data_IF_989873307755
#
_entry.id   IF_989873307755
#
_cell.length_a   1.000
_cell.length_b   1.000
_cell.length_c   1.000
_cell.angle_alpha   90.00
_cell.angle_beta   90.00
_cell.angle_gamma   90.00
#
_symmetry.space_group_name_H-M   'P 1'
#
loop_
_entity.id
_entity.type
_entity.pdbx_description
1 polymer ?
#
# COMPACT_ATOMS: atom_id res chain seq x y z
N UNK A 1 -22.44 26.06 -14.08
CA UNK A 1 -22.77 25.18 -12.88
C UNK A 1 -21.78 23.96 -13.12
N UNK A 2 -21.19 24.15 -11.95
CA UNK A 2 -19.51 22.89 -12.09
C UNK A 2 -19.39 22.50 -10.72
N UNK A 3 -20.44 22.11 -10.36
CA UNK A 3 -20.44 21.89 -8.78
C UNK A 3 -20.36 20.38 -8.77
N UNK A 4 -20.44 19.30 -9.63
CA UNK A 4 -19.97 18.01 -9.72
C UNK A 4 -18.31 17.76 -9.64
N UNK A 5 -17.76 18.60 -10.12
CA UNK A 5 -15.98 18.37 -10.14
C UNK A 5 -15.69 18.98 -8.66
N UNK A 6 -16.07 20.10 -8.08
CA UNK A 6 -15.40 20.64 -7.29
C UNK A 6 -15.73 19.56 -5.24
N UNK A 7 -17.67 18.92 -5.67
CA UNK A 7 -17.76 18.14 -4.49
C UNK A 7 -17.12 16.91 -4.59
N UNK A 8 -16.54 16.22 -6.33
CA UNK A 8 -15.78 14.97 -6.12
C UNK A 8 -14.36 15.05 -5.86
N UNK A 9 -14.06 16.56 -6.24
CA UNK A 9 -12.51 16.38 -5.57
C UNK A 9 -12.39 16.68 -3.87
N UNK A 10 -13.30 16.94 -3.47
CA UNK A 10 -13.28 16.94 -1.78
C UNK A 10 -13.53 15.60 -1.43
N UNK A 11 -14.94 15.07 -2.24
CA UNK A 11 -14.90 13.63 -1.53
C UNK A 11 -13.47 12.77 -1.68
N UNK A 12 -12.88 12.93 -2.93
CA UNK A 12 -11.23 12.03 -2.82
C UNK A 12 -10.46 12.50 -1.73
N UNK A 13 -10.22 13.86 -1.76
CA UNK A 13 -9.33 13.96 -0.69
C UNK A 13 -9.62 13.46 0.82
N UNK A 14 -10.92 14.00 1.26
CA UNK A 14 -11.29 13.40 2.23
C UNK A 14 -11.61 11.68 2.53
N UNK A 15 -11.65 10.99 1.41
CA UNK A 15 -11.66 9.52 1.17
C UNK A 15 -10.29 9.10 1.69
N UNK A 16 -9.09 10.19 0.81
CA UNK A 16 -7.75 9.29 1.40
C UNK A 16 -7.07 9.76 3.03
N UNK A 17 -7.75 10.54 3.40
CA UNK A 17 -7.95 10.76 4.55
C UNK A 17 -8.68 9.97 5.86
N UNK A 18 -9.71 9.99 5.46
CA UNK A 18 -10.91 8.73 6.59
C UNK A 18 -11.62 7.77 6.16
N UNK A 19 -11.20 7.43 4.80
CA UNK A 19 -11.96 6.00 4.61
C UNK A 19 -11.04 4.89 5.42
N UNK A 20 -11.40 3.94 5.85
CA UNK A 20 -10.76 2.72 6.73
C UNK A 20 -9.67 2.31 5.55
N UNK A 21 -8.48 1.85 6.20
CA UNK A 21 -7.41 1.26 5.98
C UNK A 21 -8.16 -0.38 5.25
N UNK A 22 -7.62 -0.62 4.07
CA UNK A 22 -7.97 -2.08 3.58
C UNK A 22 -6.97 -2.91 4.07
N UNK A 23 -7.49 -4.03 5.05
CA UNK A 23 -6.72 -4.88 5.94
C UNK A 23 -7.43 -6.20 5.89
N UNK A 24 -6.74 -7.16 6.20
CA UNK A 24 -7.32 -8.77 6.12
C UNK A 24 -8.07 -9.22 7.13
N UNK A 25 -9.53 -9.61 6.96
CA UNK A 25 -10.34 -9.77 8.30
C UNK A 25 -9.51 -10.99 9.16
N UNK A 26 -9.06 -10.37 9.90
CA UNK A 26 -8.69 -11.10 11.09
C UNK A 26 -8.28 -10.14 12.67
N UNK A 27 -8.43 -8.99 12.80
CA UNK A 27 -8.54 -8.30 13.80
C UNK A 27 -7.35 -7.43 14.33
N UNK A 28 -6.51 -7.57 13.29
CA UNK A 28 -5.01 -6.81 13.07
C UNK A 28 -4.63 -5.49 12.36
N UNK A 29 -5.93 -5.02 12.17
CA UNK A 29 -5.64 -3.48 11.82
C UNK A 29 -5.48 -2.66 12.55
N UNK A 30 -5.21 -3.06 14.26
CA UNK A 30 -5.14 -1.66 15.54
C UNK A 30 -3.59 -2.18 15.12
N UNK A 31 -2.97 -3.26 14.70
CA UNK A 31 -1.17 -3.67 14.90
C UNK A 31 -0.74 -2.72 14.02
N UNK A 32 -1.40 -2.56 12.75
CA UNK A 32 -0.26 -1.63 11.90
C UNK A 32 0.60 -0.40 12.16
N UNK A 33 1.71 -0.84 12.04
CA UNK A 33 2.48 0.64 12.23
C UNK A 33 2.36 1.81 11.76
N UNK A 34 2.36 2.95 12.54
CA UNK A 34 2.09 4.10 12.15
C UNK A 34 2.46 4.99 10.76
N UNK A 35 3.88 4.63 10.48
CA UNK A 35 4.98 4.96 9.13
C UNK A 35 3.98 4.60 7.99
N UNK A 36 3.11 3.32 8.20
CA UNK A 36 2.36 2.32 7.09
C UNK A 36 1.01 3.10 7.19
N UNK A 37 0.67 3.45 8.17
CA UNK A 37 -0.72 4.15 8.08
C UNK A 37 -0.19 5.65 7.27
N UNK A 38 0.75 6.40 7.71
CA UNK A 38 1.20 7.40 6.95
C UNK A 38 1.56 7.51 5.57
N UNK A 39 2.06 6.28 5.43
CA UNK A 39 2.36 5.74 3.76
C UNK A 39 0.75 6.01 2.65
N UNK A 40 0.22 5.25 3.46
CA UNK A 40 -1.07 4.62 3.38
C UNK A 40 -2.27 6.22 2.49
N UNK A 41 -1.56 6.84 3.74
CA UNK A 41 -2.54 8.18 3.46
C UNK A 41 -1.88 8.99 2.02
N UNK A 42 -0.40 8.99 2.12
CA UNK A 42 0.10 9.71 1.00
C UNK A 42 -0.04 9.07 0.03
N UNK A 43 0.18 8.00 -0.45
CA UNK A 43 -0.14 6.88 -1.77
C UNK A 43 -1.50 7.23 -1.85
N UNK A 44 -2.77 7.52 -1.34
CA UNK A 44 -4.02 7.63 -1.48
C UNK A 44 -4.08 9.06 -2.42
N UNK A 45 -3.45 9.91 -1.73
CA UNK A 45 -3.40 11.29 -1.75
C UNK A 45 -2.61 11.10 -3.23
N UNK A 46 -1.46 10.64 -3.77
CA UNK A 46 -0.82 10.74 -5.21
C UNK A 46 -1.70 10.10 -6.11
N UNK A 47 -2.45 8.67 -5.94
CA UNK A 47 -3.41 8.32 -6.79
C UNK A 47 -4.64 8.96 -7.13
N UNK A 48 -5.14 10.19 -5.92
CA UNK A 48 -6.15 11.16 -6.45
C UNK A 48 -5.32 11.92 -7.48
N UNK A 49 -4.00 12.43 -7.21
CA UNK A 49 -3.49 13.48 -8.29
C UNK A 49 -3.57 12.76 -9.73
N UNK A 50 -2.59 10.81 -9.79
CA UNK A 50 -3.06 10.48 -10.95
C UNK A 50 -4.49 10.53 -11.66
N UNK A 51 -5.66 10.37 -10.90
CA UNK A 51 -7.08 10.17 -11.26
C UNK A 51 -7.11 11.20 -11.85
N UNK A 52 -6.84 12.81 -11.27
CA UNK A 52 -7.00 14.18 -12.02
C UNK A 52 -6.19 14.07 -13.36
N UNK A 53 -5.20 13.21 -13.66
CA UNK A 53 -4.34 13.48 -14.93
C UNK A 53 -5.47 12.58 -16.07
N UNK A 54 -6.21 11.46 -15.66
CA UNK A 54 -6.60 10.68 -16.32
C UNK A 54 -6.08 9.27 -16.03
N UNK A 55 -4.97 9.19 -15.62
CA UNK A 55 -4.54 7.74 -15.12
C UNK A 55 -5.49 6.67 -14.70
N UNK A 56 -6.54 5.35 -14.66
CA UNK A 56 -6.88 4.72 -14.10
C UNK A 56 -6.42 4.25 -12.56
N UNK A 57 -7.62 5.05 -11.56
CA UNK A 57 -6.78 4.47 -10.09
C UNK A 57 -7.01 3.10 -10.00
N UNK A 58 -6.20 2.77 -8.97
CA UNK A 58 -5.21 1.43 -8.88
C UNK A 58 -4.95 1.27 -7.32
N UNK A 59 -5.43 0.09 -6.14
CA UNK A 59 -4.73 -0.01 -5.39
C UNK A 59 -3.29 0.50 -4.67
N UNK A 60 -2.77 1.25 -3.78
CA UNK A 60 -1.34 1.16 -3.60
C UNK A 60 -0.31 0.49 -3.26
N UNK A 61 0.86 0.59 -3.33
CA UNK A 61 1.53 -0.27 -2.94
C UNK A 61 1.61 -0.63 -1.21
N UNK A 62 1.29 0.43 -0.33
CA UNK A 62 1.30 0.51 1.15
C UNK A 62 -0.13 -0.11 1.33
N UNK A 63 -0.99 -0.08 0.49
CA UNK A 63 -2.16 -0.75 1.06
C UNK A 63 -2.41 -2.01 1.03
N UNK A 64 -1.63 -2.47 0.14
CA UNK A 64 -1.35 -4.10 -0.17
C UNK A 64 -0.58 -4.28 0.60
N UNK A 65 0.84 -3.64 1.28
CA UNK A 65 1.26 -3.95 2.31
C UNK A 65 0.83 -4.17 3.66
N UNK A 66 0.00 -3.13 3.65
CA UNK A 66 -1.01 -3.07 5.09
C UNK A 66 -2.05 -4.37 5.02
N UNK A 67 -2.40 -5.25 3.21
CA UNK A 67 -3.23 -5.91 4.02
C UNK A 67 -2.34 -7.32 3.87
N UNK A 68 -1.42 -7.56 3.44
CA UNK A 68 -0.46 -8.47 3.29
C UNK A 68 0.19 -8.76 4.83
N UNK A 69 0.86 -7.75 5.55
CA UNK A 69 0.77 -7.55 7.13
C UNK A 69 0.06 -8.57 7.90
N UNK A 70 -0.80 -7.67 7.84
CA UNK A 70 -2.10 -8.47 8.38
C UNK A 70 -2.91 -9.70 8.19
N UNK A 71 -2.54 -10.31 7.51
CA UNK A 71 -2.83 -11.45 6.68
C UNK A 71 -1.80 -12.64 7.51
N UNK A 72 -0.35 -11.81 7.17
CA UNK A 72 0.53 -12.75 7.68
C UNK A 72 0.38 -12.79 9.18
N UNK A 73 -0.30 -12.23 9.74
CA UNK A 73 -0.31 -12.55 11.47
C UNK A 73 -1.77 -13.47 11.56
N UNK A 74 -2.70 -13.33 10.64
CA UNK A 74 -3.65 -14.34 10.85
C UNK A 74 -3.62 -15.96 10.70
N UNK A 75 -2.57 -15.81 9.59
CA UNK A 75 -2.25 -17.54 8.75
C UNK A 75 -0.99 -17.44 8.52
N UNK A 76 -0.39 -18.38 8.36
CA UNK A 76 1.01 -18.71 7.72
C UNK A 76 0.87 -18.38 6.08
N UNK A 77 1.57 -17.45 5.30
CA UNK A 77 1.89 -16.96 3.88
C UNK A 77 2.74 -18.34 3.79
N UNK A 78 1.82 -18.94 2.40
CA UNK A 78 3.34 -19.75 1.30
C UNK A 78 4.35 -18.92 0.81
N UNK A 79 5.36 -19.38 0.25
CA UNK A 79 6.40 -19.54 -0.61
C UNK A 79 6.31 -17.99 -1.14
N UNK A 80 4.80 -17.87 -2.46
CA UNK A 80 4.98 -16.98 -3.35
C UNK A 80 4.19 -15.49 -2.45
N UNK A 81 3.41 -16.18 -1.28
CA UNK A 81 3.07 -14.93 -1.30
C UNK A 81 3.92 -14.01 0.37
N UNK A 82 4.69 -15.05 0.25
CA UNK A 82 5.57 -14.41 1.50
C UNK A 82 6.93 -13.22 0.53
N UNK A 83 7.25 -14.53 -0.56
CA UNK A 83 8.02 -13.27 -1.60
C UNK A 83 7.00 -11.63 -1.82
N UNK A 84 5.79 -12.07 -2.41
CA UNK A 84 5.23 -10.79 -3.04
C UNK A 84 5.12 -9.83 -1.53
N UNK A 85 4.84 -10.01 -0.37
CA UNK A 85 4.88 -9.57 0.61
C UNK A 85 6.21 -8.85 0.82
N UNK A 86 7.37 -9.27 1.02
CA UNK A 86 8.51 -8.78 1.32
C UNK A 86 9.14 -8.01 0.02
N UNK A 87 8.86 -8.56 -1.32
CA UNK A 87 8.97 -7.00 -2.34
C UNK A 87 8.12 -5.58 -2.31
N UNK A 88 6.81 -5.91 -1.79
CA UNK A 88 6.13 -4.56 -1.80
C UNK A 88 6.82 -3.79 -0.06
N UNK A 89 6.42 -4.51 0.80
CA UNK A 89 7.37 -3.96 2.17
C UNK A 89 8.04 -3.34 1.76
N UNK A 90 9.54 -4.25 1.04
CA UNK A 90 10.60 -3.51 0.66
C UNK A 90 10.40 -2.19 -0.37
N UNK A 91 9.48 -1.97 -0.99
CA UNK A 91 9.30 -0.90 -2.02
C UNK A 91 8.63 0.12 -0.95
N UNK A 92 7.52 -0.29 0.22
CA UNK A 92 6.68 1.17 0.52
C UNK A 92 7.45 1.21 1.43
N UNK A 93 8.48 1.26 2.36
CA UNK A 93 9.52 1.43 3.42
C UNK A 93 10.60 2.29 2.96
N UNK A 94 11.40 2.09 1.85
CA UNK A 94 11.82 2.68 0.71
C UNK A 94 11.76 4.04 0.19
N UNK A 95 10.34 4.15 -0.22
CA UNK A 95 9.41 5.13 -0.48
C UNK A 95 8.74 5.63 0.85
N UNK A 96 8.98 5.63 2.09
CA UNK A 96 8.36 6.07 3.45
C UNK A 96 10.26 7.11 3.72
N UNK A 97 11.00 6.21 4.41
CA UNK A 97 12.18 6.29 5.04
C UNK A 97 13.09 7.56 4.02
N UNK A 98 13.62 8.89 4.98
CA UNK A 98 14.35 9.62 4.61
C UNK A 98 15.21 9.03 4.17
N UNK A 99 16.45 9.54 3.38
CA UNK A 99 17.96 9.12 3.25
C UNK A 99 18.72 9.04 4.12
N UNK A 100 18.46 10.13 5.10
CA UNK A 100 19.35 10.20 6.16
C UNK A 100 18.95 9.59 7.64
N UNK A 101 18.03 8.78 7.37
CA UNK A 101 17.13 7.78 8.75
C UNK A 101 19.08 6.52 8.31
N UNK A 102 19.56 5.86 7.40
CA UNK A 102 20.00 4.83 7.23
C UNK A 102 19.63 3.52 6.96
N UNK A 103 18.31 3.32 7.12
CA UNK A 103 17.57 2.35 7.42
C UNK A 103 16.80 2.13 5.88
N UNK A 104 17.61 0.71 5.85
CA UNK A 104 17.17 0.05 4.41
C UNK A 104 16.72 -1.27 4.74
N UNK A 105 15.83 -2.18 3.74
CA UNK A 105 15.68 -3.25 3.85
C UNK A 105 16.85 -4.52 3.79
N UNK A 106 16.57 -4.97 5.01
CA UNK A 106 17.87 -6.15 5.28
C UNK A 106 18.63 -6.71 4.04
N UNK A 107 19.71 -7.30 3.69
CA UNK A 107 19.83 -7.90 2.05
C UNK A 107 19.27 -9.29 2.57
N UNK A 108 19.15 -10.07 3.19
CA UNK A 108 19.07 -11.54 3.81
C UNK A 108 17.57 -11.37 3.60
N UNK A 109 16.74 -10.62 4.07
CA UNK A 109 15.02 -10.40 3.12
C UNK A 109 15.26 -9.85 2.41
N UNK A 110 15.53 -8.98 1.38
CA UNK A 110 15.09 -8.40 0.07
C UNK A 110 14.69 -9.11 -0.61
N UNK A 111 13.95 -8.75 -1.02
CA UNK A 111 12.76 -9.09 -2.60
C UNK A 111 13.15 -7.89 -3.92
N UNK A 112 14.06 -8.40 -5.07
CA UNK A 112 13.90 -6.81 -5.62
C UNK A 112 12.70 -7.16 -7.27
N UNK A 113 12.93 -8.47 -7.26
CA UNK A 113 11.83 -9.11 -8.09
C UNK A 113 11.04 -10.09 -8.06
N UNK A 114 9.51 -9.91 -9.10
CA UNK A 114 9.14 -11.05 -8.53
C UNK A 114 8.93 -11.70 -10.46
N UNK A 115 8.26 -12.92 -10.23
CA UNK A 115 8.63 -13.64 -11.52
C UNK A 115 6.85 -12.96 -11.76
N UNK A 116 6.45 -13.57 -13.17
CA UNK A 116 5.01 -13.51 -13.50
C UNK A 116 4.04 -13.52 -12.96
N UNK A 117 4.23 -14.70 -12.50
CA UNK A 117 3.15 -15.60 -11.21
C UNK A 117 2.39 -14.58 -10.66
N UNK A 118 3.46 -14.35 -9.72
CA UNK A 118 4.12 -13.38 -8.46
C UNK A 118 3.11 -12.17 -8.49
N UNK A 119 3.57 -11.74 -10.02
CA UNK A 119 3.26 -9.97 -10.73
C UNK A 119 1.90 -10.20 -10.37
N UNK A 120 1.28 -11.14 -11.48
CA UNK A 120 -0.06 -11.57 -11.68
C UNK A 120 -0.96 -11.65 -10.67
N UNK A 121 -0.30 -12.50 -9.36
CA UNK A 121 -1.31 -12.46 -8.17
C UNK A 121 -1.35 -10.97 -7.32
N UNK A 122 -0.46 -10.57 -7.51
CA UNK A 122 -0.14 -9.57 -6.82
C UNK A 122 -1.00 -8.01 -7.14
N UNK A 123 -1.31 -8.16 -8.79
CA UNK A 123 -2.17 -7.45 -9.34
C UNK A 123 -3.44 -7.58 -9.23
N UNK A 124 -3.89 -8.86 -8.71
CA UNK A 124 -4.82 -9.61 -8.36
C UNK A 124 -5.87 -8.89 -6.78
N UNK A 125 -4.32 -8.49 -6.13
CA UNK A 125 -5.43 -8.29 -4.73
C UNK A 125 -5.74 -6.80 -4.96
#
# INVERSE_FOLDING_TARGET
>A
MNKPTIEKGISEIVGALTDPIIVFPGGWGDSLPDWLKTSITLERLVMNMRALKGEQPTGTDAEACAYLNTASLTQPMDHDWAQIYLYIAGKTYEGWRTKESGATMPEDIRVDKLNDEQMRDLNRL
#
